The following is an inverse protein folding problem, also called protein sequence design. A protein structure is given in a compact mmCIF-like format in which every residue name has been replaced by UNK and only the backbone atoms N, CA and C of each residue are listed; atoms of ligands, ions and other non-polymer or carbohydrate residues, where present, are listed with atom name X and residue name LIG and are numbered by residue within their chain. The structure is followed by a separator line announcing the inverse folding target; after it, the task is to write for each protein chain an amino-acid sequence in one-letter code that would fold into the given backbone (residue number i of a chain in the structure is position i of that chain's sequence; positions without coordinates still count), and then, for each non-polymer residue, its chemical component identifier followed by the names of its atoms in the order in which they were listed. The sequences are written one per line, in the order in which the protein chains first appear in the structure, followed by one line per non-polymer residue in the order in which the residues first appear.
data_IF_450234207192
#
_entry.id   IF_450234207192
#
_cell.length_a   1.000
_cell.length_b   1.000
_cell.length_c   1.000
_cell.angle_alpha   90.00
_cell.angle_beta   90.00
_cell.angle_gamma   90.00
#
_symmetry.space_group_name_H-M   'P 1'
#
loop_
_entity.id
_entity.type
_entity.pdbx_description
1 polymer ?
#
# COMPACT_ATOMS: atom_id res chain seq x y z
N UNK A 1 9.35 -0.87 8.97
CA UNK A 1 8.53 -2.03 8.18
C UNK A 1 8.55 -1.62 7.08
N UNK A 2 8.42 -2.71 5.67
CA UNK A 2 8.25 -2.03 4.63
C UNK A 2 6.68 -2.44 3.80
N UNK A 3 5.80 -1.93 3.65
CA UNK A 3 4.70 -2.37 3.34
C UNK A 3 4.19 -2.03 1.48
N UNK A 4 4.06 -3.10 0.56
CA UNK A 4 4.07 -2.41 -0.80
C UNK A 4 2.36 -2.35 -1.05
N UNK A 5 2.05 -1.49 -1.82
CA UNK A 5 0.35 -1.44 -2.21
C UNK A 5 0.69 -0.92 -3.87
N UNK A 6 -0.16 -2.30 -4.54
CA UNK A 6 -0.15 -2.01 -6.12
C UNK A 6 -1.95 -2.02 -6.61
N UNK A 7 -1.82 -0.75 -7.02
CA UNK A 7 -3.98 -0.82 -7.18
C UNK A 7 -3.85 -1.74 -8.84
N UNK A 8 -3.39 -1.98 -9.42
CA UNK A 8 -3.36 -2.66 -10.80
C UNK A 8 -3.29 -4.32 -10.28
N UNK A 9 -2.45 -5.12 -9.51
CA UNK A 9 -2.17 -6.12 -9.35
C UNK A 9 -2.06 -6.40 -7.80
N UNK A 10 -1.91 -5.85 -7.36
CA UNK A 10 -2.39 -5.99 -5.37
C UNK A 10 -3.67 -7.14 -5.13
N UNK A 11 -3.49 -7.71 -3.91
CA UNK A 11 -4.39 -8.09 -3.30
C UNK A 11 -4.29 -7.97 -1.69
N UNK A 12 -5.57 -7.58 -1.11
CA UNK A 12 -5.63 -7.61 0.56
C UNK A 12 -5.44 -8.61 1.32
N UNK A 13 -5.41 -9.51 0.62
CA UNK A 13 -4.85 -10.78 1.39
C UNK A 13 -3.35 -11.07 1.21
N UNK A 14 -2.93 -10.10 0.73
CA UNK A 14 -1.41 -10.53 0.77
C UNK A 14 -0.95 -9.98 1.96
N UNK A 15 0.54 -10.61 2.10
CA UNK A 15 0.92 -9.77 3.42
C UNK A 15 1.50 -8.24 3.14
N UNK A 16 1.79 -7.75 2.01
CA UNK A 16 2.25 -6.62 1.57
C UNK A 16 3.97 -6.51 1.95
N UNK A 17 4.44 -7.67 2.20
CA UNK A 17 6.41 -7.51 2.49
C UNK A 17 6.91 -7.31 1.37
N UNK A 18 6.75 -7.98 -0.10
CA UNK A 18 6.85 -7.65 -2.22
C UNK A 18 6.35 -7.22 -2.85
N UNK A 19 6.62 -6.50 -3.07
CA UNK A 19 5.88 -6.35 -4.67
C UNK A 19 5.19 -7.03 -5.15
N UNK A 20 5.71 -8.52 -5.20
CA UNK A 20 5.12 -9.76 -6.33
C UNK A 20 3.82 -10.24 -4.75
N UNK A 21 3.67 -9.62 -3.65
CA UNK A 21 2.85 -10.12 -2.37
C UNK A 21 2.15 -8.29 -1.94
N UNK A 22 2.17 -7.69 -2.89
CA UNK A 22 1.69 -6.28 -2.94
C UNK A 22 -0.02 -6.51 -2.25
N UNK A 23 -0.13 -5.50 -1.45
CA UNK A 23 -1.78 -5.23 -1.07
C UNK A 23 -2.45 -4.07 -2.46
N UNK A 24 -3.78 -4.51 -1.98
CA UNK A 24 -4.56 -3.76 -2.97
C UNK A 24 -4.68 -2.23 -2.89
N UNK A 25 -4.48 -2.15 -1.63
CA UNK A 25 -5.33 -0.61 -1.12
C UNK A 25 -4.85 -0.33 -0.22
N UNK A 26 -4.59 1.50 -0.20
CA UNK A 26 -3.82 1.96 0.84
C UNK A 26 -4.15 2.15 2.38
N UNK A 27 -6.22 2.00 2.57
CA UNK A 27 -6.82 1.45 3.73
C UNK A 27 -6.11 0.26 4.32
N UNK A 28 -6.01 -1.01 4.06
CA UNK A 28 -5.41 -2.65 4.18
C UNK A 28 -4.04 -1.36 4.71
N UNK A 29 -3.35 -1.38 3.77
CA UNK A 29 -1.38 -1.27 4.30
C UNK A 29 -1.46 -0.44 5.26
N UNK A 30 -1.89 0.64 5.25
CA UNK A 30 -1.93 1.67 6.67
C UNK A 30 -2.91 0.79 8.06
N UNK A 31 -3.86 -0.36 8.10
CA UNK A 31 -3.99 -0.87 8.94
C UNK A 31 -2.97 -1.80 9.41
N UNK A 32 -2.52 -2.70 8.26
CA UNK A 32 -1.11 -3.57 8.34
C UNK A 32 0.13 -2.83 8.91
N UNK A 33 0.27 -1.43 8.70
CA UNK A 33 1.99 -0.96 9.24
C UNK A 33 1.43 -0.88 10.82
N UNK A 34 3.11 -0.63 11.62
CA UNK A 34 3.42 -0.36 12.87
C UNK A 34 3.83 1.24 13.06
N UNK A 35 4.18 1.66 14.02
CA UNK A 35 4.66 2.98 13.97
C UNK A 35 6.26 2.95 13.54
N UNK A 36 6.21 4.18 12.80
CA UNK A 36 7.68 4.27 11.72
C UNK A 36 8.06 3.49 10.81
N UNK A 37 6.43 3.13 10.17
CA UNK A 37 7.01 2.10 9.03
C UNK A 37 6.79 3.11 7.60
N UNK A 38 6.88 2.43 6.41
CA UNK A 38 6.71 2.73 5.19
C UNK A 38 6.08 2.04 4.28
N UNK A 39 5.11 2.97 3.66
CA UNK A 39 4.31 2.53 2.43
C UNK A 39 4.59 3.08 1.30
N UNK A 40 4.75 1.55 -0.12
CA UNK A 40 5.33 2.16 -0.98
C UNK A 40 4.25 1.93 -2.11
N UNK A 41 3.82 2.48 -2.73
CA UNK A 41 2.65 2.86 -3.77
C UNK A 41 3.43 2.31 -4.88
N UNK A 42 2.84 1.51 -5.66
CA UNK A 42 2.99 1.31 -6.89
C UNK A 42 2.26 2.62 -7.83
N UNK A 43 3.05 2.70 -9.07
CA UNK A 43 1.96 3.54 -10.43
C UNK A 43 0.79 2.91 -10.59
N UNK A 44 -0.60 3.56 -10.42
CA UNK A 44 -2.05 3.36 -10.82
C UNK A 44 -2.72 4.65 -10.06
N UNK A 45 -3.61 4.51 -10.44
CA UNK A 45 -5.18 5.24 -9.52
C UNK A 45 -5.51 4.29 -8.16
N UNK A 46 -5.22 4.87 -7.26
CA UNK A 46 -6.06 4.49 -6.32
C UNK A 46 -7.44 4.42 -5.90
N UNK A 47 -8.26 4.02 -6.13
CA UNK A 47 -9.93 4.60 -6.43
C UNK A 47 -10.73 3.98 -5.83
N UNK A 48 -11.94 3.94 -5.12
CA UNK A 48 -12.65 3.43 -4.54
C UNK A 48 -12.88 3.61 -2.96
N UNK A 49 -13.45 2.82 -1.92
CA UNK A 49 -13.70 3.21 -0.59
C UNK A 49 -12.35 3.01 0.33
N UNK A 50 -11.70 2.12 -0.57
CA UNK A 50 -10.84 1.83 0.25
C UNK A 50 -9.52 2.31 -0.26
N UNK A 51 -9.62 3.48 -0.82
CA UNK A 51 -8.52 4.69 -1.02
C UNK A 51 -8.75 5.81 -0.76
N UNK A 52 -9.94 5.66 -0.07
CA UNK A 52 -11.10 6.83 0.97
C UNK A 52 -10.63 6.82 1.88
N UNK A 53 -11.05 8.19 2.73
CA UNK A 53 -11.04 8.43 4.24
C UNK A 53 -10.33 7.77 4.91
N UNK A 54 -8.41 7.50 4.46
CA UNK A 54 -7.26 6.64 5.52
C UNK A 54 -7.25 7.49 6.72
N UNK A 55 -7.67 6.45 7.76
CA UNK A 55 -7.14 7.32 9.10
C UNK A 55 -5.54 7.16 9.04
N UNK A 56 -4.98 8.01 9.39
CA UNK A 56 -3.63 8.03 10.43
C UNK A 56 -3.54 8.59 11.54
N UNK A 57 -2.95 7.48 12.80
CA UNK A 57 -3.11 8.05 13.80
C UNK A 57 -1.58 7.53 14.40
N UNK A 58 -1.21 6.83 13.87
CA UNK A 58 1.03 6.26 13.42
C UNK A 58 1.69 7.10 13.19
N UNK A 59 2.96 7.23 13.31
CA UNK A 59 3.76 7.77 12.58
C UNK A 59 4.51 6.99 11.25
N UNK A 60 3.80 7.55 10.38
CA UNK A 60 3.57 6.54 8.93
C UNK A 60 4.65 7.71 8.17
N UNK A 61 5.44 7.01 7.04
CA UNK A 61 5.56 7.46 5.27
C UNK A 61 5.00 6.92 4.25
N UNK A 62 4.25 7.60 3.58
CA UNK A 62 3.68 6.73 2.57
C UNK A 62 4.53 7.68 1.13
N UNK A 63 5.16 6.66 0.33
CA UNK A 63 6.22 7.31 -0.56
C UNK A 63 5.45 6.44 -2.22
N UNK A 64 5.52 7.24 -2.90
CA UNK A 64 4.99 6.39 -4.63
C UNK A 64 6.47 6.50 -5.08
N UNK A 65 6.94 5.42 -5.26
CA UNK A 65 7.89 4.73 -5.87
C UNK A 65 8.50 5.17 -7.36
N UNK A 66 7.14 5.07 -8.10
CA UNK A 66 7.10 5.25 -9.75
C UNK A 66 7.96 3.64 -10.26
N UNK A 67 7.19 2.81 -9.47
CA UNK A 67 7.41 1.10 -10.14
C UNK A 67 6.04 0.92 -10.85
N UNK A 68 6.33 0.57 -12.34
CA UNK A 68 5.38 -0.38 -13.68
C UNK A 68 5.83 -1.56 -13.12
N UNK A 69 4.81 -2.18 -11.83
CA UNK A 69 5.52 -3.53 -11.60
C UNK A 69 4.76 -4.34 -13.19
N UNK A 70 5.74 -5.40 -13.34
CA UNK A 70 4.85 -6.41 -14.55
C UNK A 70 3.81 -6.91 -14.06
N UNK A 71 2.87 -6.97 -14.93
CA UNK A 71 1.70 -7.67 -14.44
C UNK A 71 2.18 -9.36 -14.61
#
# INVERSE_FOLDING_TARGET
MDIYVNATGGDDNNDGLSWAAAKATIKNATGSAADNDVIWLADGEYTGPDNRNVNIDKKLTITGQSKRVPS
#
